data_IF_274789585654
#
_entry.id   IF_274789585654
#
_cell.length_a   1.000
_cell.length_b   1.000
_cell.length_c   1.000
_cell.angle_alpha   90.00
_cell.angle_beta   90.00
_cell.angle_gamma   90.00
#
_symmetry.space_group_name_H-M   'P 1'
#
loop_
_entity.id
_entity.type
_entity.pdbx_description
1 polymer ?
#
# COMPACT_ATOMS: atom_id res chain seq x y z
N UNK A 1 -8.56 7.12 6.80
CA UNK A 1 -10.24 6.48 6.84
C UNK A 1 -11.15 6.53 5.67
N UNK A 2 -11.32 7.53 5.12
CA UNK A 2 -13.00 8.11 4.84
C UNK A 2 -12.80 7.38 3.51
N UNK A 3 -11.34 7.62 2.81
CA UNK A 3 -11.17 7.00 1.51
C UNK A 3 -11.09 5.72 1.01
N UNK A 4 -10.81 4.43 1.97
CA UNK A 4 -10.61 2.88 2.34
C UNK A 4 -12.20 2.53 2.41
N UNK A 5 -12.93 3.15 3.14
CA UNK A 5 -14.56 3.31 3.81
C UNK A 5 -14.99 3.03 2.63
N UNK A 6 -14.86 4.30 1.87
CA UNK A 6 -15.54 5.05 0.56
C UNK A 6 -15.59 4.03 -0.57
N UNK A 7 -14.32 3.22 -0.85
CA UNK A 7 -13.57 2.22 -1.66
C UNK A 7 -14.42 0.84 -1.45
N UNK A 8 -14.29 0.47 -0.22
CA UNK A 8 -15.22 -1.15 0.01
C UNK A 8 -17.03 -0.60 -0.07
N UNK A 9 -17.55 0.25 0.70
CA UNK A 9 -18.53 0.57 0.27
C UNK A 9 -18.93 0.64 -1.28
N UNK A 10 -18.50 1.59 -1.96
CA UNK A 10 -18.51 1.03 -3.09
C UNK A 10 -18.48 -0.18 -3.85
N UNK A 11 -17.44 -0.61 -3.17
CA UNK A 11 -17.24 -2.38 -4.71
C UNK A 11 -17.81 -3.57 -3.55
N UNK A 12 -17.94 -3.17 -2.44
CA UNK A 12 -19.08 -4.44 -1.67
C UNK A 12 -20.50 -4.27 -2.08
N UNK A 13 -20.87 -3.20 -2.45
CA UNK A 13 -22.10 -2.74 -2.77
C UNK A 13 -22.65 -3.31 -4.36
N UNK A 14 -21.40 -3.64 -4.84
CA UNK A 14 -21.94 -4.31 -6.50
C UNK A 14 -21.82 -5.89 -6.32
N UNK A 15 -21.69 -6.43 -5.03
CA UNK A 15 -22.24 -7.88 -4.68
C UNK A 15 -23.35 -8.42 -4.71
N UNK A 16 -23.78 -9.37 -5.65
CA UNK A 16 -23.14 -10.35 -5.99
C UNK A 16 -22.74 -10.36 -7.88
N UNK A 17 -22.41 -9.21 -7.97
CA UNK A 17 -21.99 -9.08 -9.84
C UNK A 17 -20.52 -8.82 -10.18
N UNK A 18 -19.84 -9.34 -10.81
CA UNK A 18 -18.80 -8.57 -11.36
C UNK A 18 -18.38 -8.04 -12.33
N UNK A 19 -19.80 -8.13 -12.94
CA UNK A 19 -19.96 -7.19 -13.70
C UNK A 19 -21.27 -7.08 -14.04
N UNK A 20 -22.24 -5.66 -14.16
CA UNK A 20 -23.73 -5.40 -13.82
C UNK A 20 -24.48 -6.64 -14.37
N UNK A 21 -25.35 -7.27 -14.12
CA UNK A 21 -25.97 -7.94 -14.44
C UNK A 21 -25.80 -9.01 -15.78
N UNK A 22 -24.44 -8.96 -16.39
CA UNK A 22 -23.78 -9.91 -17.40
C UNK A 22 -23.07 -10.90 -16.94
N UNK A 23 -21.88 -11.08 -15.35
CA UNK A 23 -21.33 -11.78 -14.81
C UNK A 23 -21.35 -11.78 -13.46
N UNK A 24 -21.71 -12.95 -13.00
CA UNK A 24 -21.51 -13.09 -11.34
C UNK A 24 -20.46 -13.58 -10.59
N UNK A 25 -19.96 -12.98 -9.57
CA UNK A 25 -18.57 -13.19 -9.13
C UNK A 25 -18.11 -14.49 -8.68
N UNK A 26 -19.15 -15.15 -8.55
CA UNK A 26 -19.10 -17.03 -8.20
C UNK A 26 -18.08 -17.87 -9.51
N UNK A 27 -18.91 -17.21 -10.45
CA UNK A 27 -18.61 -17.61 -11.87
C UNK A 27 -17.17 -16.89 -12.68
N UNK A 28 -16.74 -15.82 -12.12
CA UNK A 28 -15.66 -14.91 -13.02
C UNK A 28 -14.06 -15.24 -11.94
N UNK A 29 -13.95 -16.33 -11.37
CA UNK A 29 -12.96 -16.80 -10.47
C UNK A 29 -12.24 -17.93 -11.53
N UNK A 30 -10.96 -17.65 -11.20
CA UNK A 30 -9.90 -18.75 -12.33
C UNK A 30 -9.88 -19.87 -11.44
N UNK A 31 -9.82 -21.26 -11.89
CA UNK A 31 -9.53 -22.53 -11.69
C UNK A 31 -8.87 -22.76 -11.13
N UNK A 32 -8.10 -22.76 -9.64
CA UNK A 32 -6.65 -22.85 -8.81
C UNK A 32 -7.08 -23.49 -7.89
N UNK A 33 -6.33 -24.18 -7.91
CA UNK A 33 -5.91 -24.83 -6.62
C UNK A 33 -6.03 -24.07 -5.22
N UNK A 34 -6.56 -24.47 -4.08
CA UNK A 34 -6.08 -23.52 -2.84
C UNK A 34 -5.13 -23.31 -2.28
N UNK A 35 -4.08 -24.10 -2.71
CA UNK A 35 -2.59 -24.14 -1.90
C UNK A 35 -2.08 -22.82 -3.18
N UNK A 36 -2.41 -22.58 -4.48
CA UNK A 36 -1.57 -21.87 -5.16
C UNK A 36 -1.77 -20.34 -4.55
N UNK A 37 -3.39 -20.16 -4.27
CA UNK A 37 -3.69 -18.98 -3.68
C UNK A 37 -3.45 -18.85 -2.71
N UNK A 38 -3.47 -19.08 -1.77
CA UNK A 38 -3.08 -18.91 -0.40
C UNK A 38 -1.22 -18.49 -0.58
N UNK A 39 -0.54 -19.38 -1.30
CA UNK A 39 0.64 -19.06 -1.29
C UNK A 39 0.79 -17.97 -2.41
N UNK A 40 0.27 -17.09 -3.50
CA UNK A 40 0.44 -16.28 -3.86
C UNK A 40 0.11 -15.12 -3.01
N UNK A 41 -1.56 -15.03 -2.22
CA UNK A 41 -1.96 -13.92 -1.28
C UNK A 41 -0.61 -14.09 -0.56
N UNK A 42 -0.07 -14.78 0.63
CA UNK A 42 0.96 -14.97 1.28
C UNK A 42 1.88 -14.07 1.02
N UNK A 43 2.46 -14.55 -0.06
CA UNK A 43 4.01 -13.50 -0.57
C UNK A 43 3.55 -12.31 -0.85
N UNK A 44 2.75 -12.03 -2.19
CA UNK A 44 1.96 -10.80 -1.81
C UNK A 44 2.14 -9.75 -0.85
N UNK A 45 1.19 -10.39 0.65
CA UNK A 45 0.83 -9.71 1.53
C UNK A 45 2.32 -9.19 2.45
N UNK A 46 2.92 -10.14 2.63
CA UNK A 46 4.54 -10.18 3.08
C UNK A 46 5.34 -9.32 2.14
N UNK A 47 5.32 -9.03 1.18
CA UNK A 47 6.12 -7.91 0.81
C UNK A 47 5.72 -7.05 0.52
N UNK A 48 4.21 -6.63 0.46
CA UNK A 48 3.81 -5.44 1.03
C UNK A 48 4.09 -4.41 2.15
N UNK A 49 3.85 -5.52 3.34
CA UNK A 49 4.26 -5.65 4.81
C UNK A 49 6.15 -4.94 4.76
N UNK A 50 6.82 -5.39 4.11
CA UNK A 50 8.33 -5.07 4.22
C UNK A 50 8.72 -3.91 3.83
N UNK A 51 7.94 -3.80 2.49
CA UNK A 51 7.47 -2.28 1.40
C UNK A 51 7.52 -1.22 2.70
N UNK A 52 5.74 -1.48 3.07
CA UNK A 52 5.65 -0.07 4.04
C UNK A 52 6.46 0.03 4.97
N UNK A 53 7.35 -1.41 5.85
CA UNK A 53 8.24 -0.57 7.07
C UNK A 53 9.38 0.05 6.78
N UNK A 54 9.87 -0.21 5.36
CA UNK A 54 11.15 0.38 5.10
C UNK A 54 10.72 1.51 4.23
N UNK A 55 9.34 2.06 3.87
CA UNK A 55 9.33 3.42 3.52
C UNK A 55 8.81 4.21 4.66
N UNK A 56 7.80 3.83 5.69
CA UNK A 56 7.80 4.58 6.52
C UNK A 56 9.48 4.49 7.65
N UNK A 57 10.39 4.32 7.53
CA UNK A 57 10.93 4.18 8.36
C UNK A 57 12.39 5.40 7.67
N UNK A 58 11.97 5.44 6.57
CA UNK A 58 12.69 6.20 5.50
C UNK A 58 11.97 7.36 5.58
N UNK A 59 10.48 7.47 5.40
CA UNK A 59 9.48 9.01 5.59
C UNK A 59 9.98 9.52 7.11
N UNK A 60 10.22 8.71 8.18
CA UNK A 60 9.71 9.17 9.54
C UNK A 60 11.97 9.70 9.65
N UNK A 61 12.39 8.76 9.00
CA UNK A 61 13.98 9.52 8.64
C UNK A 61 14.12 10.98 8.21
N UNK A 62 13.99 10.84 7.24
CA UNK A 62 14.10 12.35 5.92
C UNK A 62 13.07 13.45 6.66
N UNK A 63 11.78 12.81 7.26
CA UNK A 63 10.99 13.79 7.80
C UNK A 63 11.57 14.50 8.60
N UNK A 64 12.44 13.81 9.99
CA UNK A 64 13.41 14.07 10.98
C UNK A 64 14.17 15.08 11.09
N UNK A 65 15.11 14.72 9.74
CA UNK A 65 16.40 15.64 9.35
C UNK A 65 15.61 17.19 8.45
N UNK A 66 14.47 16.93 8.04
CA UNK A 66 13.95 17.99 7.57
C UNK A 66 14.80 18.31 6.42
N UNK A 67 15.18 19.72 5.91
CA UNK A 67 15.82 20.11 5.07
C UNK A 67 16.86 19.75 5.00
N UNK A 68 17.77 19.81 6.20
CA UNK A 68 19.02 19.38 6.14
C UNK A 68 19.35 18.37 5.55
N UNK A 69 18.69 17.42 5.39
CA UNK A 69 18.79 16.35 3.88
C UNK A 69 19.18 16.76 2.95
N UNK A 70 19.19 17.68 2.22
CA UNK A 70 18.98 18.53 0.60
C UNK A 70 20.85 18.72 0.79
N UNK A 71 21.73 19.04 1.94
CA UNK A 71 22.77 19.24 1.79
C UNK A 71 23.39 20.72 1.41
N UNK A 72 22.59 20.93 1.10
CA UNK A 72 22.70 23.08 0.62
C UNK A 72 23.45 23.85 1.33
N UNK A 73 24.54 23.50 2.53
CA UNK A 73 24.90 24.64 3.03
C UNK A 73 24.13 26.14 4.10
N UNK A 74 22.59 25.76 3.67
CA UNK A 74 21.67 26.80 4.10
C UNK A 74 20.83 26.18 5.60
N UNK A 75 21.02 25.14 5.85
CA UNK A 75 20.34 24.63 7.11
C UNK A 75 20.70 24.49 8.24
N UNK A 76 20.00 24.87 9.21
CA UNK A 76 20.20 24.50 10.82
C UNK A 76 21.18 23.75 10.97
N UNK A 77 21.64 22.55 10.71
CA UNK A 77 22.35 21.60 11.11
C UNK A 77 23.57 21.49 10.15
N UNK A 78 23.60 22.39 9.07
CA UNK A 78 24.85 22.38 8.36
C UNK A 78 26.00 23.99 9.23
N UNK A 79 24.73 24.62 9.71
CA UNK A 79 25.33 26.26 10.00
C UNK A 79 26.66 26.02 11.14
N UNK A 80 25.95 25.33 12.05
CA UNK A 80 27.13 24.29 13.50
C UNK A 80 28.68 23.89 12.41
N UNK A 81 29.07 23.93 11.98
CA UNK A 81 30.63 23.54 11.50
C UNK A 81 31.26 24.93 11.33
N UNK A 82 30.57 25.86 11.28
CA UNK A 82 31.61 27.32 11.27
C UNK A 82 32.11 27.29 12.96
#
# INVERSE_FOLDING_TARGET
MPIECGWFLAEYGRQPWAIYEILPVGVSASNLSTGDLWFSIGLICALYLAFIIVEMYLMFKYARLGPSALKTGKYYFEQSAK
#
